data_IF_658424748316
#
_entry.id   IF_658424748316
#
_cell.length_a   1.000
_cell.length_b   1.000
_cell.length_c   1.000
_cell.angle_alpha   90.00
_cell.angle_beta   90.00
_cell.angle_gamma   90.00
#
_symmetry.space_group_name_H-M   'P 1'
#
loop_
_entity.id
_entity.type
_entity.pdbx_description
1 polymer ?
#
# COMPACT_ATOMS: atom_id res chain seq x y z
N UNK A 1 -0.02 21.01 14.78
CA UNK A 1 -0.26 21.61 13.65
C UNK A 1 -0.94 20.66 12.09
N UNK A 2 -1.52 20.96 11.84
CA UNK A 2 -2.15 20.01 10.65
C UNK A 2 -1.47 20.12 9.57
N UNK A 3 -0.97 21.11 8.81
CA UNK A 3 0.07 21.07 7.88
C UNK A 3 1.21 19.83 7.55
N UNK A 4 2.15 19.90 9.02
CA UNK A 4 2.98 18.76 9.06
C UNK A 4 2.24 17.86 9.00
N UNK A 5 1.31 17.43 9.92
CA UNK A 5 0.49 16.05 9.90
C UNK A 5 -0.13 15.76 8.58
N UNK A 6 0.02 16.89 7.37
CA UNK A 6 -0.85 16.38 6.59
C UNK A 6 0.40 16.01 5.39
N UNK A 7 1.61 16.69 5.47
CA UNK A 7 3.28 16.62 4.80
C UNK A 7 3.76 14.73 5.17
N UNK A 8 3.42 14.60 6.54
CA UNK A 8 3.93 13.35 6.88
C UNK A 8 2.89 12.16 5.98
N UNK A 9 1.94 12.19 6.75
CA UNK A 9 0.87 11.04 5.97
C UNK A 9 1.43 11.28 4.39
N UNK A 10 1.34 12.31 3.73
CA UNK A 10 1.66 12.07 2.04
C UNK A 10 2.62 11.53 1.83
N UNK A 11 3.81 11.39 2.87
CA UNK A 11 5.40 11.28 2.78
C UNK A 11 5.70 9.96 2.73
N UNK A 12 4.81 9.33 3.40
CA UNK A 12 5.07 7.79 4.51
C UNK A 12 4.11 6.92 3.12
N UNK A 13 2.61 7.50 2.16
CA UNK A 13 2.04 7.02 1.21
C UNK A 13 2.73 7.11 0.24
N UNK A 14 3.84 7.82 0.04
CA UNK A 14 4.55 7.74 -1.55
C UNK A 14 5.68 6.99 -0.90
N UNK A 15 6.76 7.37 0.33
CA UNK A 15 7.65 6.74 0.12
C UNK A 15 7.53 5.14 0.30
N UNK A 16 6.53 4.34 0.37
CA UNK A 16 6.02 3.08 0.58
C UNK A 16 5.80 2.52 -1.31
N UNK A 17 5.74 3.94 -2.12
CA UNK A 17 5.84 2.93 -3.56
C UNK A 17 6.84 2.26 -3.98
N UNK A 18 8.41 2.66 -4.06
CA UNK A 18 9.44 1.83 -4.00
C UNK A 18 9.21 0.33 -3.85
N UNK A 19 8.94 0.12 -2.41
CA UNK A 19 8.60 -1.05 -1.64
C UNK A 19 7.71 -1.92 -2.65
N UNK A 20 6.36 -1.22 -3.12
CA UNK A 20 5.05 -2.04 -4.04
C UNK A 20 5.96 -2.47 -5.30
N UNK A 21 6.53 -1.43 -5.84
CA UNK A 21 7.01 -1.60 -7.16
C UNK A 21 8.07 -2.81 -6.93
N UNK A 22 9.16 -3.18 -6.18
CA UNK A 22 10.09 -4.18 -5.96
C UNK A 22 9.33 -5.27 -6.26
N UNK A 23 8.22 -5.50 -5.48
CA UNK A 23 6.98 -6.97 -5.04
C UNK A 23 6.26 -7.25 -6.34
N UNK A 24 5.70 -6.09 -6.98
CA UNK A 24 4.78 -6.34 -7.71
C UNK A 24 5.49 -6.87 -8.98
N UNK A 25 6.69 -6.07 -9.53
CA UNK A 25 7.36 -5.52 -10.79
C UNK A 25 8.39 -7.21 -10.63
N UNK A 26 8.60 -7.62 -9.80
CA UNK A 26 9.42 -8.88 -9.30
C UNK A 26 9.61 -9.88 -10.47
N UNK A 27 10.66 -10.26 -10.97
CA UNK A 27 10.43 -11.84 -11.39
C UNK A 27 10.59 -12.98 -10.96
N UNK A 28 10.75 -13.03 -9.37
CA UNK A 28 11.09 -13.65 -8.43
C UNK A 28 10.24 -13.89 -7.51
N UNK A 29 10.14 -15.51 -6.80
CA UNK A 29 9.08 -15.55 -5.74
C UNK A 29 10.25 -15.28 -4.67
N UNK A 30 9.59 -14.55 -3.53
CA UNK A 30 10.57 -14.26 -2.51
C UNK A 30 10.24 -14.76 -1.36
N UNK A 31 8.67 -15.39 -1.24
CA UNK A 31 8.15 -16.50 -0.53
C UNK A 31 8.33 -17.93 -0.57
N UNK A 32 9.43 -18.75 -1.29
CA UNK A 32 9.84 -19.94 -1.34
C UNK A 32 8.88 -21.20 -0.98
N UNK A 33 9.19 -20.97 0.48
CA UNK A 33 7.88 -21.99 1.19
C UNK A 33 6.51 -21.60 0.73
N UNK A 34 6.04 -20.35 0.60
CA UNK A 34 4.32 -20.75 -0.21
C UNK A 34 4.84 -21.13 -1.83
N UNK A 35 5.54 -21.55 -2.20
CA UNK A 35 5.41 -21.87 -3.44
C UNK A 35 5.27 -23.51 -3.35
N UNK A 36 5.85 -24.17 -2.40
CA UNK A 36 5.56 -25.93 -2.06
C UNK A 36 4.07 -25.55 -1.60
N UNK A 37 3.73 -24.87 -0.97
CA UNK A 37 2.20 -25.06 -0.17
C UNK A 37 0.99 -25.20 -1.30
N UNK A 38 -0.11 -26.06 -0.49
CA UNK A 38 -1.24 -26.31 -1.22
C UNK A 38 -1.50 -25.38 -1.70
N UNK A 39 -1.48 -25.30 -3.14
CA UNK A 39 -2.78 -24.14 -3.84
C UNK A 39 -4.00 -24.03 -3.18
N UNK A 40 -4.48 -23.17 -3.10
CA UNK A 40 -6.05 -22.90 -2.90
C UNK A 40 -6.74 -22.25 -4.42
N UNK A 41 -5.91 -21.94 -4.84
CA UNK A 41 -6.11 -20.89 -6.45
C UNK A 41 -5.06 -21.88 -7.43
N UNK A 42 -5.89 -21.13 -8.65
CA UNK A 42 -5.31 -21.71 -9.58
C UNK A 42 -4.06 -20.98 -10.62
N UNK A 43 -3.60 -19.91 -9.56
CA UNK A 43 -2.67 -18.59 -9.60
C UNK A 43 -1.47 -19.42 -9.76
N UNK A 44 -0.42 -19.27 -10.01
CA UNK A 44 1.30 -19.22 -10.02
C UNK A 44 1.77 -19.10 -8.47
N UNK A 45 2.58 -19.13 -7.88
CA UNK A 45 3.11 -18.56 -6.57
C UNK A 45 3.82 -17.04 -7.37
N UNK A 46 4.25 -16.68 -8.41
CA UNK A 46 4.65 -15.22 -8.76
C UNK A 46 3.24 -14.29 -8.98
N UNK A 47 1.99 -14.95 -9.70
CA UNK A 47 0.91 -14.40 -10.27
C UNK A 47 0.21 -14.02 -8.78
N UNK A 48 0.14 -15.01 -7.76
CA UNK A 48 -0.34 -14.57 -6.06
C UNK A 48 0.63 -13.69 -5.66
N UNK A 49 1.60 -13.51 -5.61
CA UNK A 49 2.69 -12.71 -5.01
C UNK A 49 2.09 -10.80 -5.70
N UNK A 50 1.95 -11.07 -6.86
CA UNK A 50 1.86 -10.17 -7.58
C UNK A 50 0.60 -8.81 -7.24
N UNK A 51 -0.69 -10.19 -7.58
CA UNK A 51 -2.00 -10.05 -6.91
C UNK A 51 -1.91 -9.12 -5.03
N UNK A 52 -1.07 -9.99 -4.30
CA UNK A 52 -1.38 -10.05 -2.83
C UNK A 52 -0.44 -8.23 -2.84
N UNK A 53 0.40 -8.07 -3.59
CA UNK A 53 1.17 -6.70 -3.77
C UNK A 53 0.17 -5.50 -4.01
N UNK A 54 -0.50 -5.78 -5.09
CA UNK A 54 -1.35 -4.87 -5.64
C UNK A 54 -2.46 -4.74 -4.89
N UNK A 55 -3.22 -5.50 -4.35
CA UNK A 55 -4.23 -5.71 -3.00
C UNK A 55 -3.79 -4.65 -1.57
N UNK A 56 -2.54 -4.78 -1.14
CA UNK A 56 -1.75 -4.18 -0.42
C UNK A 56 -1.18 -2.83 -0.95
N UNK A 57 -1.27 -2.02 -1.94
CA UNK A 57 -1.13 -1.20 -2.21
C UNK A 57 -2.35 -0.69 -2.47
N UNK A 58 -3.42 -0.89 -2.70
CA UNK A 58 -4.90 -0.75 -2.70
C UNK A 58 -5.25 -0.19 -1.34
N UNK A 59 -5.15 -0.66 -0.63
CA UNK A 59 -5.04 -1.00 0.87
C UNK A 59 -4.52 0.19 1.64
N UNK A 60 -3.44 0.88 1.13
CA UNK A 60 -2.20 1.55 1.80
C UNK A 60 -2.94 2.57 1.32
N UNK A 61 -3.12 2.66 -0.33
CA UNK A 61 -3.62 4.24 -0.93
C UNK A 61 -5.02 4.56 -0.29
N UNK A 62 -6.32 3.61 -0.17
CA UNK A 62 -7.52 3.91 0.73
C UNK A 62 -7.50 5.08 1.82
N UNK A 63 -6.52 3.84 2.91
CA UNK A 63 -5.88 4.32 3.97
C UNK A 63 -5.35 6.03 4.27
N UNK A 64 -4.67 5.93 3.11
CA UNK A 64 -3.90 7.06 3.20
C UNK A 64 -4.80 8.47 2.47
N UNK A 65 -5.51 8.47 1.73
CA UNK A 65 -6.33 8.88 1.45
C UNK A 65 -7.53 9.62 2.45
N UNK A 66 -8.29 8.61 2.42
CA UNK A 66 -9.00 9.13 4.24
C UNK A 66 -8.30 9.35 4.89
N UNK A 67 -7.06 8.96 5.41
CA UNK A 67 -6.13 10.14 6.71
C UNK A 67 -6.16 11.58 6.02
N UNK A 68 -5.50 12.05 4.57
CA UNK A 68 -5.56 12.91 4.04
C UNK A 68 -6.54 13.67 4.67
N UNK A 69 -7.90 13.38 4.02
CA UNK A 69 -9.19 13.64 3.25
C UNK A 69 -9.38 14.32 5.40
N UNK A 70 -9.74 13.23 6.04
CA UNK A 70 -10.13 13.80 7.64
C UNK A 70 -9.33 14.39 8.43
N UNK A 71 -7.72 14.68 7.94
CA UNK A 71 -7.23 15.43 8.36
C UNK A 71 -6.99 17.39 7.70
N UNK A 72 -7.25 16.69 6.61
CA UNK A 72 -7.78 18.51 5.63
C UNK A 72 -9.15 18.66 6.31
N UNK A 73 -9.99 17.81 6.76
CA UNK A 73 -11.17 18.80 6.54
C UNK A 73 -10.92 19.24 8.00
N UNK A 74 -10.50 18.68 9.18
CA UNK A 74 -10.28 18.92 10.34
C UNK A 74 -9.34 20.10 10.48
N UNK A 75 -8.56 20.85 9.60
CA UNK A 75 -7.92 21.92 9.51
C UNK A 75 -8.60 22.52 9.00
N UNK A 76 -9.62 22.62 7.92
CA UNK A 76 -10.47 23.76 7.30
C UNK A 76 -11.56 23.93 8.21
N UNK A 77 -11.82 23.19 9.48
CA UNK A 77 -13.20 23.37 10.20
C UNK A 77 -12.47 24.49 11.25
N UNK A 78 -11.34 24.12 11.43
CA UNK A 78 -10.26 25.17 12.73
C UNK A 78 -9.79 26.28 11.80
N UNK A 79 -9.73 26.57 10.70
CA UNK A 79 -9.34 27.07 9.92
C UNK A 79 -10.46 28.48 9.53
N UNK A 80 -11.98 27.93 9.64
CA UNK A 80 -12.87 28.49 9.65
C UNK A 80 -12.90 29.48 10.94
#
# INVERSE_FOLDING_TARGET
DYGPQLLYVLAIGLGQTPLFAFLTFSSTVFYPTYAHAMRVTSLSPLEDQVLGGVIMKLAAMLATFYAVAFIFYRWYEKSR
#
